data_IF_695228060369
#
_entry.id   IF_695228060369
#
_cell.length_a   1.000
_cell.length_b   1.000
_cell.length_c   1.000
_cell.angle_alpha   90.00
_cell.angle_beta   90.00
_cell.angle_gamma   90.00
#
_symmetry.space_group_name_H-M   'P 1'
#
loop_
_entity.id
_entity.type
_entity.pdbx_description
1 polymer ?
#
# COMPACT_ATOMS: atom_id res chain seq x y z
N UNK A 1 3.29 -16.78 -18.50
CA UNK A 1 3.88 -16.27 -19.19
C UNK A 1 3.45 -15.37 -20.76
N UNK A 2 3.04 -14.37 -21.30
CA UNK A 2 2.84 -14.31 -22.61
C UNK A 2 3.66 -12.66 -22.51
N UNK A 3 4.63 -12.67 -23.08
CA UNK A 3 5.43 -11.09 -23.39
C UNK A 3 4.57 -10.61 -23.76
N UNK A 4 4.35 -9.09 -22.80
CA UNK A 4 3.40 -7.98 -23.47
C UNK A 4 4.60 -7.15 -24.27
N UNK A 5 4.23 -7.40 -25.72
CA UNK A 5 4.78 -6.73 -26.89
C UNK A 5 4.66 -5.31 -26.68
N UNK A 6 5.76 -4.63 -27.22
CA UNK A 6 5.79 -3.49 -27.54
C UNK A 6 5.16 -2.41 -26.21
N UNK A 7 6.31 -1.37 -26.34
CA UNK A 7 5.99 -0.12 -25.27
C UNK A 7 4.37 0.39 -25.58
N UNK A 8 3.50 -0.06 -25.00
CA UNK A 8 2.25 1.74 -25.07
C UNK A 8 2.94 2.72 -25.63
N UNK A 9 2.62 2.95 -26.40
CA UNK A 9 2.68 4.59 -26.62
C UNK A 9 1.93 5.06 -25.77
N UNK A 10 2.48 5.61 -24.65
CA UNK A 10 1.30 6.84 -23.68
C UNK A 10 0.60 7.61 -24.67
N UNK A 11 -0.36 7.76 -24.36
CA UNK A 11 -1.32 9.54 -25.32
C UNK A 11 -0.30 10.54 -24.33
N UNK A 12 0.39 9.95 -23.06
CA UNK A 12 0.78 11.17 -22.19
C UNK A 12 2.55 11.06 -22.11
N UNK A 13 2.95 12.02 -23.25
CA UNK A 13 4.33 11.89 -23.83
C UNK A 13 5.70 12.15 -22.65
N UNK A 14 4.82 12.32 -21.41
CA UNK A 14 5.88 12.37 -20.06
C UNK A 14 5.82 11.19 -19.26
N UNK A 15 4.81 9.82 -19.47
CA UNK A 15 5.14 9.33 -18.90
C UNK A 15 5.67 7.96 -19.52
N UNK A 16 6.95 7.56 -19.23
CA UNK A 16 7.81 6.58 -19.56
C UNK A 16 7.51 5.28 -18.42
N UNK A 17 6.62 4.27 -18.35
CA UNK A 17 6.26 3.23 -17.81
C UNK A 17 6.89 2.08 -18.47
N UNK A 18 7.18 1.88 -17.69
CA UNK A 18 8.08 0.17 -17.76
C UNK A 18 6.71 -0.64 -17.34
N UNK A 19 6.55 -1.79 -18.18
CA UNK A 19 5.73 -3.10 -17.43
C UNK A 19 6.45 -3.66 -16.52
N UNK A 20 6.24 -4.33 -15.15
CA UNK A 20 6.73 -4.54 -14.21
C UNK A 20 7.33 -5.80 -14.51
N UNK A 21 9.10 -6.02 -14.46
CA UNK A 21 9.82 -6.82 -15.09
C UNK A 21 9.40 -8.07 -13.84
N UNK A 22 9.55 -9.27 -14.05
CA UNK A 22 9.31 -10.35 -13.25
C UNK A 22 11.18 -10.56 -12.60
N UNK A 23 11.42 -10.20 -11.14
CA UNK A 23 12.42 -10.35 -10.51
C UNK A 23 12.96 -11.62 -10.39
N UNK A 24 14.17 -12.23 -10.94
CA UNK A 24 14.72 -13.17 -10.99
C UNK A 24 14.82 -13.37 -9.73
N UNK A 25 14.79 -14.88 -8.85
CA UNK A 25 14.82 -15.42 -7.84
C UNK A 25 16.25 -15.56 -7.81
N UNK A 26 16.90 -14.76 -7.39
CA UNK A 26 18.55 -15.04 -6.92
C UNK A 26 18.62 -15.93 -5.62
N UNK A 27 18.73 -17.06 -5.84
CA UNK A 27 19.11 -17.97 -4.39
C UNK A 27 20.22 -17.29 -4.19
N UNK A 28 20.31 -17.37 -2.95
CA UNK A 28 21.58 -16.92 -1.83
C UNK A 28 21.29 -16.94 -0.42
N UNK A 29 21.78 -18.30 0.14
CA UNK A 29 22.09 -18.97 1.19
C UNK A 29 22.53 -18.40 2.15
N UNK A 30 22.89 -17.24 2.89
CA UNK A 30 23.87 -17.27 4.12
C UNK A 30 23.25 -16.72 5.08
N UNK A 31 22.74 -17.50 5.98
CA UNK A 31 22.43 -17.34 7.42
C UNK A 31 23.75 -17.01 8.17
N UNK A 32 24.43 -15.58 8.65
CA UNK A 32 25.14 -15.58 10.02
C UNK A 32 24.48 -15.22 11.58
N UNK A 33 24.25 -16.50 12.05
CA UNK A 33 23.70 -16.14 13.51
C UNK A 33 25.27 -15.34 14.11
N UNK A 34 24.77 -14.52 15.08
CA UNK A 34 25.95 -13.60 16.10
C UNK A 34 24.95 -13.68 17.73
N UNK A 35 25.18 -14.50 18.39
CA UNK A 35 24.77 -14.91 19.39
C UNK A 35 25.67 -13.70 20.12
N UNK A 36 24.99 -12.94 21.11
CA UNK A 36 25.95 -13.03 22.53
C UNK A 36 25.15 -13.24 23.74
N UNK A 37 25.78 -13.90 24.29
CA UNK A 37 25.61 -13.99 26.04
C UNK A 37 26.08 -13.65 26.34
N UNK A 38 25.66 -13.30 27.66
CA UNK A 38 26.09 -12.69 28.92
C UNK A 38 24.50 -12.22 29.49
N UNK A 39 23.64 -12.83 30.68
CA UNK A 39 24.78 -13.66 31.67
C UNK A 39 24.40 -13.04 33.00
N UNK A 40 24.36 -13.14 34.39
CA UNK A 40 24.01 -13.07 35.99
C UNK A 40 22.89 -12.05 36.18
N UNK A 41 22.18 -12.35 36.85
CA UNK A 41 21.88 -13.56 38.05
C UNK A 41 21.13 -12.33 39.46
N UNK A 42 19.77 -13.21 40.20
CA UNK A 42 19.70 -12.76 41.90
C UNK A 42 18.69 -11.39 41.48
N UNK A 43 17.80 -11.63 42.22
CA UNK A 43 17.67 -11.86 43.63
C UNK A 43 15.84 -11.52 44.15
N UNK A 44 15.17 -12.04 44.72
CA UNK A 44 14.34 -11.49 45.68
C UNK A 44 14.32 -10.64 46.52
N UNK A 45 13.38 -10.01 46.87
CA UNK A 45 13.80 -9.09 48.53
C UNK A 45 12.84 -7.66 47.96
N UNK A 46 11.77 -7.58 48.82
CA UNK A 46 11.20 -7.25 49.93
C UNK A 46 11.56 -6.04 50.75
N UNK A 47 10.64 -4.92 50.64
CA UNK A 47 11.25 -3.68 51.37
C UNK A 47 10.11 -2.70 51.53
N UNK A 48 9.30 -2.50 52.70
CA UNK A 48 8.15 -1.70 53.33
C UNK A 48 9.48 -0.43 54.02
N UNK A 49 8.92 1.06 54.00
CA UNK A 49 8.58 2.10 54.69
C UNK A 49 7.55 2.54 54.72
N UNK A 50 6.52 2.75 54.96
CA UNK A 50 6.14 3.57 56.65
C UNK A 50 6.88 5.30 56.86
N UNK A 51 5.83 5.98 56.97
CA UNK A 51 5.78 6.93 57.06
C UNK A 51 4.52 7.88 57.77
N UNK A 52 4.37 7.47 58.90
CA UNK A 52 3.26 8.56 59.68
C UNK A 52 3.47 9.63 59.50
N UNK A 53 2.98 10.79 59.77
CA UNK A 53 1.37 11.17 60.50
C UNK A 53 1.75 12.65 61.19
N UNK A 54 0.69 13.76 60.69
CA UNK A 54 0.64 14.87 61.70
C UNK A 54 -1.04 15.12 61.77
N UNK A 55 -1.65 15.36 62.73
CA UNK A 55 -3.47 15.66 63.17
C UNK A 55 -3.38 17.46 62.74
N UNK A 56 -4.53 17.58 62.29
CA UNK A 56 -5.44 18.78 62.83
C UNK A 56 -6.58 18.54 62.49
N UNK A 57 -7.36 19.06 63.88
CA UNK A 57 -8.70 18.40 64.17
C UNK A 57 -9.46 19.88 63.98
N UNK A 58 -10.95 19.77 63.68
CA UNK A 58 -11.59 20.65 63.92
C UNK A 58 -13.30 20.61 62.50
N UNK A 59 -14.32 20.03 62.40
CA UNK A 59 -15.03 20.23 63.61
C UNK A 59 -16.04 21.09 61.88
N UNK A 60 -17.27 21.06 61.75
CA UNK A 60 -18.62 20.33 61.98
C UNK A 60 -19.71 19.87 60.70
N UNK A 61 -20.48 19.04 60.83
CA UNK A 61 -21.51 18.89 60.06
C UNK A 61 -21.40 18.01 58.90
N UNK A 62 -22.15 17.12 58.07
CA UNK A 62 -23.43 16.86 58.56
C UNK A 62 -24.30 16.65 57.45
N UNK A 63 -24.83 15.57 57.36
CA UNK A 63 -25.28 14.92 55.82
C UNK A 63 -25.07 13.33 55.33
N UNK A 64 -24.91 12.42 55.80
CA UNK A 64 -25.06 10.90 55.38
C UNK A 64 -25.80 11.08 53.90
N UNK A 65 -24.84 10.55 52.97
CA UNK A 65 -25.87 9.66 52.06
C UNK A 65 -24.92 8.63 51.39
N UNK A 66 -25.41 6.97 51.41
CA UNK A 66 -24.61 6.18 51.38
C UNK A 66 -24.60 6.03 49.40
N UNK A 67 -23.16 6.41 49.08
CA UNK A 67 -22.81 6.15 47.67
C UNK A 67 -22.49 4.48 47.91
N UNK A 68 -23.21 3.69 47.87
CA UNK A 68 -23.37 2.08 47.60
C UNK A 68 -23.34 2.21 46.31
N UNK A 69 -22.22 2.48 45.36
CA UNK A 69 -21.62 1.92 43.88
C UNK A 69 -21.90 0.60 43.49
N UNK A 70 -23.28 -0.42 43.44
CA UNK A 70 -23.22 -1.82 43.30
C UNK A 70 -22.87 -1.34 41.29
N UNK A 71 -21.74 -2.32 41.70
CA UNK A 71 -21.37 -2.91 39.94
C UNK A 71 -22.27 -3.52 39.84
N UNK A 72 -23.08 -3.34 39.00
CA UNK A 72 -24.26 -4.30 38.42
C UNK A 72 -23.12 -4.93 37.07
N UNK A 73 -22.71 -6.69 37.65
CA UNK A 73 -22.34 -7.59 36.71
C UNK A 73 -23.23 -7.83 36.00
N UNK A 74 -23.07 -7.65 34.74
CA UNK A 74 -24.40 -8.10 33.77
C UNK A 74 -23.72 -9.65 33.51
N UNK A 75 -24.62 -10.06 34.22
CA UNK A 75 -24.01 -12.10 33.62
C UNK A 75 -24.57 -12.06 31.87
N UNK A 76 -23.00 -12.84 31.28
CA UNK A 76 -23.49 -12.92 29.95
C UNK A 76 -24.68 -13.36 29.88
N UNK A 77 -25.62 -12.90 28.45
CA UNK A 77 -26.55 -13.71 28.16
C UNK A 77 -25.97 -15.07 27.35
N UNK A 78 -26.88 -16.28 27.29
CA UNK A 78 -26.74 -17.14 27.15
C UNK A 78 -26.75 -17.14 25.44
N UNK A 79 -25.74 -17.29 24.90
CA UNK A 79 -25.22 -17.04 23.33
C UNK A 79 -26.45 -18.67 22.71
N UNK A 80 -27.12 -18.28 22.09
CA UNK A 80 -28.10 -19.65 21.09
C UNK A 80 -27.26 -20.25 20.71
N UNK A 81 -27.40 -21.39 20.69
CA UNK A 81 -26.83 -22.42 20.23
C UNK A 81 -26.02 -21.89 18.93
N UNK A 82 -24.53 -22.22 19.18
CA UNK A 82 -23.48 -22.23 18.04
C UNK A 82 -23.62 -22.65 17.01
N UNK A 83 -24.64 -22.05 16.17
CA UNK A 83 -24.38 -21.75 14.69
C UNK A 83 -22.90 -21.29 14.11
N UNK A 84 -22.01 -22.37 13.98
CA UNK A 84 -20.90 -22.40 13.61
C UNK A 84 -21.09 -22.13 12.20
N UNK A 85 -20.61 -20.63 12.00
CA UNK A 85 -21.04 -19.79 10.87
C UNK A 85 -19.48 -20.07 9.87
N UNK A 86 -19.88 -20.29 8.81
CA UNK A 86 -18.78 -20.60 8.13
C UNK A 86 -18.04 -18.90 7.30
N UNK A 87 -17.34 -19.44 6.55
CA UNK A 87 -16.95 -18.39 5.37
C UNK A 87 -18.10 -17.64 4.65
N UNK A 88 -18.21 -18.60 3.77
CA UNK A 88 -20.06 -18.70 3.39
C UNK A 88 -20.51 -17.88 3.61
N UNK A 89 -21.14 -17.97 4.86
CA UNK A 89 -21.93 -17.67 5.38
C UNK A 89 -22.22 -16.30 5.41
N UNK A 90 -20.94 -15.72 6.31
CA UNK A 90 -20.43 -14.39 6.41
C UNK A 90 -20.45 -13.62 4.81
N UNK A 91 -20.22 -13.98 3.82
CA UNK A 91 -19.74 -13.65 2.51
C UNK A 91 -21.04 -12.93 2.55
N UNK A 92 -22.25 -13.92 2.59
CA UNK A 92 -23.27 -14.30 1.43
C UNK A 92 -24.31 -13.09 2.71
N UNK A 93 -23.97 -13.26 3.60
CA UNK A 93 -24.80 -11.83 4.85
C UNK A 93 -23.87 -10.18 4.34
N UNK A 94 -22.89 -10.42 4.47
CA UNK A 94 -22.04 -9.04 3.98
C UNK A 94 -22.74 -8.87 3.05
N UNK A 95 -22.45 -9.57 1.84
CA UNK A 95 -23.05 -9.04 0.36
C UNK A 95 -24.13 -8.67 0.38
N UNK A 96 -25.31 -9.38 0.86
CA UNK A 96 -26.96 -9.32 0.71
C UNK A 96 -26.82 -7.83 1.51
N UNK A 97 -26.42 -7.40 2.28
CA UNK A 97 -26.33 -6.01 2.82
C UNK A 97 -25.68 -4.88 1.85
N UNK A 98 -24.83 -5.45 1.50
CA UNK A 98 -23.95 -4.26 0.57
C UNK A 98 -24.77 -4.42 -0.44
N UNK A 99 -25.67 -4.98 -1.13
CA UNK A 99 -26.58 -5.11 -2.52
C UNK A 99 -27.68 -4.28 -2.03
N UNK A 100 -28.41 -4.01 -1.01
CA UNK A 100 -29.61 -4.00 -0.15
C UNK A 100 -28.87 -2.25 0.08
N UNK A 101 -28.09 -1.81 0.59
CA UNK A 101 -27.65 -0.39 1.18
C UNK A 101 -27.08 0.01 -0.04
N UNK A 102 -26.16 -0.65 -0.44
CA UNK A 102 -25.35 0.06 -1.72
C UNK A 102 -24.20 1.18 -1.57
N UNK A 103 -23.97 0.92 -0.20
CA UNK A 103 -22.77 2.12 0.23
C UNK A 103 -21.86 2.56 -0.54
N UNK A 104 -21.40 1.72 -1.15
CA UNK A 104 -20.45 1.72 -2.08
C UNK A 104 -20.54 1.72 -3.38
N UNK A 105 -20.08 1.98 -4.78
CA UNK A 105 -19.72 1.98 -6.10
C UNK A 105 -20.51 0.45 -6.52
N UNK A 106 -21.78 0.15 -7.23
CA UNK A 106 -21.20 -0.77 -8.13
C UNK A 106 -20.32 -1.22 -8.58
N UNK A 107 -19.63 -2.50 -8.85
CA UNK A 107 -18.09 -2.91 -9.72
C UNK A 107 -18.90 -3.08 -10.78
N UNK A 108 -18.16 -3.42 -11.55
CA UNK A 108 -17.86 -3.92 -13.09
C UNK A 108 -17.09 -4.67 -13.36
N UNK A 109 -17.17 -5.84 -14.44
CA UNK A 109 -16.34 -6.41 -14.71
C UNK A 109 -15.10 -6.41 -15.16
N UNK A 110 -15.11 -4.84 -15.84
CA UNK A 110 -13.62 -4.25 -15.86
C UNK A 110 -12.85 -4.11 -14.64
N UNK A 111 -13.46 -3.37 -13.59
CA UNK A 111 -13.54 -3.23 -12.50
C UNK A 111 -12.46 -4.97 -11.50
N UNK A 112 -13.16 -5.71 -11.74
CA UNK A 112 -12.80 -7.37 -11.15
C UNK A 112 -11.71 -7.48 -11.82
N UNK A 113 -10.87 -7.26 -12.93
CA UNK A 113 -10.02 -7.53 -13.41
C UNK A 113 -8.94 -6.89 -12.70
N UNK A 114 -8.94 -5.41 -12.53
CA UNK A 114 -8.01 -4.35 -12.01
C UNK A 114 -7.95 -5.41 -10.58
N UNK A 115 -8.83 -5.78 -10.14
CA UNK A 115 -9.05 -6.56 -8.55
C UNK A 115 -8.24 -7.53 -8.91
N UNK A 116 -8.01 -8.61 -9.67
CA UNK A 116 -7.42 -9.23 -9.93
C UNK A 116 -5.62 -9.25 -10.23
N UNK A 117 -5.87 -8.33 -11.07
CA UNK A 117 -4.05 -7.64 -11.05
C UNK A 117 -3.58 -7.13 -9.99
N UNK A 118 -4.17 -6.50 -9.13
CA UNK A 118 -3.58 -5.91 -7.63
C UNK A 118 -3.31 -7.24 -6.72
N UNK A 119 -4.77 -8.06 -7.09
CA UNK A 119 -3.99 -9.44 -6.05
C UNK A 119 -2.79 -9.91 -6.63
N UNK A 120 -2.87 -10.16 -7.81
CA UNK A 120 -1.51 -10.90 -8.21
C UNK A 120 -0.61 -10.28 -8.08
N UNK A 121 -0.53 -9.00 -8.20
CA UNK A 121 0.94 -8.24 -7.93
C UNK A 121 1.36 -8.18 -6.74
N UNK A 122 0.11 -7.95 -5.41
CA UNK A 122 0.10 -7.94 -3.87
C UNK A 122 0.81 -9.71 -3.43
N UNK A 123 0.75 -10.42 -3.97
CA UNK A 123 1.11 -12.06 -3.67
C UNK A 123 2.22 -12.20 -4.69
N UNK A 124 2.66 -11.56 -5.82
CA UNK A 124 3.74 -11.90 -6.20
C UNK A 124 5.10 -11.16 -5.74
N UNK A 125 4.32 -9.75 -4.59
CA UNK A 125 5.17 -9.04 -3.78
C UNK A 125 5.88 -9.68 -2.75
N UNK A 126 4.48 -10.13 -1.57
CA UNK A 126 4.69 -10.68 -0.65
C UNK A 126 4.74 -12.04 -0.39
N UNK A 127 5.19 -12.62 0.87
CA UNK A 127 5.44 -14.07 0.97
C UNK A 127 4.15 -14.33 1.58
N UNK A 128 4.21 -15.56 1.92
CA UNK A 128 2.99 -16.55 2.53
C UNK A 128 2.66 -15.99 4.12
N UNK A 129 1.51 -15.59 4.48
CA UNK A 129 1.26 -15.13 5.61
C UNK A 129 1.94 -13.82 5.91
N UNK A 130 1.57 -12.90 5.25
CA UNK A 130 1.73 -11.19 4.96
C UNK A 130 0.57 -10.70 5.17
N UNK A 131 0.77 -9.98 5.93
CA UNK A 131 -0.27 -8.72 6.68
C UNK A 131 -0.51 -8.06 5.33
N UNK A 132 -1.71 -7.74 5.06
CA UNK A 132 -1.93 -7.33 4.24
C UNK A 132 -3.36 -6.25 4.77
N UNK A 133 -3.38 -5.46 4.72
CA UNK A 133 -4.32 -3.98 4.85
C UNK A 133 -5.00 -3.48 3.42
N UNK A 134 -6.32 -3.32 3.31
CA UNK A 134 -6.59 -2.75 1.91
C UNK A 134 -8.11 -1.82 2.28
N UNK A 135 -7.42 -0.82 1.83
CA UNK A 135 -8.54 0.32 2.08
C UNK A 135 -10.20 0.21 0.98
N UNK A 136 -10.82 0.95 1.30
CA UNK A 136 -12.12 1.35 0.87
C UNK A 136 -11.94 1.77 -0.86
N UNK A 137 -12.76 1.45 -1.65
CA UNK A 137 -13.06 1.52 -3.01
C UNK A 137 -12.95 0.61 -3.86
N UNK A 138 -11.99 1.01 -4.85
CA UNK A 138 -11.37 -0.08 -6.29
C UNK A 138 -10.45 -1.30 -5.40
N UNK A 139 -9.79 -0.39 -4.14
CA UNK A 139 -9.09 -2.14 -3.76
C UNK A 139 -10.00 -2.93 -2.85
N UNK A 140 -11.22 -2.79 -2.86
CA UNK A 140 -11.83 -3.72 -2.42
C UNK A 140 -11.91 -5.08 -2.99
N UNK A 141 -11.86 -4.62 -4.12
CA UNK A 141 -12.11 -5.77 -5.64
C UNK A 141 -10.67 -6.98 -5.40
N UNK A 142 -9.74 -5.95 -4.57
CA UNK A 142 -8.34 -6.85 -4.04
C UNK A 142 -8.61 -8.00 -3.50
N UNK A 143 -9.34 -7.26 -2.23
CA UNK A 143 -10.04 -7.78 -1.03
C UNK A 143 -10.71 -9.38 -1.20
N UNK A 144 -11.73 -9.23 -2.08
CA UNK A 144 -12.62 -10.06 -2.65
C UNK A 144 -11.88 -11.32 -3.22
N UNK A 145 -10.76 -11.35 -4.15
CA UNK A 145 -9.42 -12.24 -4.84
C UNK A 145 -8.77 -12.84 -3.41
N UNK A 146 -8.28 -11.73 -2.62
CA UNK A 146 -7.38 -12.16 -1.37
C UNK A 146 -8.36 -13.12 -1.05
N UNK A 147 -9.56 -12.86 -0.46
CA UNK A 147 -10.40 -13.95 0.70
C UNK A 147 -10.53 -15.39 -0.06
N UNK A 148 -10.58 -15.35 -1.48
CA UNK A 148 -10.49 -16.83 -2.15
C UNK A 148 -9.29 -17.56 -1.60
N UNK A 149 -8.16 -17.03 -1.08
CA UNK A 149 -7.09 -17.84 -1.29
C UNK A 149 -7.28 -18.88 0.12
N UNK A 150 -6.61 -19.90 -0.04
CA UNK A 150 -5.84 -20.68 1.16
C UNK A 150 -6.26 -19.99 2.50
N UNK A 151 -6.59 -20.30 3.69
CA UNK A 151 -6.60 -19.97 5.02
C UNK A 151 -4.92 -19.66 5.36
N UNK A 152 -4.44 -19.18 6.04
CA UNK A 152 -3.13 -18.02 6.42
C UNK A 152 -2.09 -18.08 4.90
N UNK A 153 -2.73 -17.91 3.62
CA UNK A 153 -1.82 -17.47 2.84
C UNK A 153 -1.94 -15.98 2.96
N UNK A 154 -2.73 -15.20 3.28
CA UNK A 154 -2.72 -13.78 3.98
C UNK A 154 -3.49 -13.45 5.01
N UNK A 155 -2.72 -12.46 5.84
CA UNK A 155 -3.12 -12.28 7.45
C UNK A 155 -4.12 -10.92 7.06
N UNK A 156 -5.53 -10.79 7.02
CA UNK A 156 -6.13 -9.33 6.72
C UNK A 156 -5.63 -8.53 7.98
N UNK A 157 -5.16 -7.64 8.03
CA UNK A 157 -4.64 -6.25 8.67
C UNK A 157 -5.59 -4.99 8.83
N UNK A 158 -7.04 -5.52 9.12
CA UNK A 158 -7.64 -4.18 9.36
C UNK A 158 -7.66 -3.29 10.03
N UNK A 159 -7.58 -1.93 9.71
CA UNK A 159 -7.34 -0.46 10.89
C UNK A 159 -8.28 -0.41 11.54
N UNK A 160 -9.78 -0.81 11.78
CA UNK A 160 -10.69 -1.06 12.36
C UNK A 160 -10.99 -1.67 13.71
N UNK A 161 -9.44 -2.85 13.64
CA UNK A 161 -9.39 -3.73 14.94
C UNK A 161 -9.48 -5.20 14.44
N UNK A 162 -10.15 -5.46 13.79
CA UNK A 162 -10.56 -6.78 13.11
C UNK A 162 -9.10 -7.46 12.10
N UNK A 163 -8.76 -8.12 13.35
CA UNK A 163 -7.41 -8.78 12.64
C UNK A 163 -7.31 -10.46 12.16
N UNK A 164 -7.01 -10.89 10.90
CA UNK A 164 -7.46 -12.36 10.75
C UNK A 164 -8.19 -12.11 9.19
N UNK A 165 -8.86 -13.29 9.46
CA UNK A 165 -10.32 -14.03 8.98
C UNK A 165 -9.91 -13.43 6.87
N UNK A 166 -11.35 -12.83 6.75
CA UNK A 166 -11.24 -12.16 5.41
C UNK A 166 -11.62 -10.87 5.65
N UNK A 167 -11.27 -10.11 5.09
CA UNK A 167 -11.91 -8.28 5.15
C UNK A 167 -13.16 -7.93 4.63
N UNK A 168 -13.92 -7.68 5.43
CA UNK A 168 -15.41 -7.03 4.89
C UNK A 168 -15.78 -6.25 4.34
N UNK A 169 -16.30 -6.33 3.03
CA UNK A 169 -16.23 -5.46 1.56
C UNK A 169 -17.46 -4.46 2.24
N UNK A 170 -17.20 -3.29 1.40
CA UNK A 170 -18.52 -2.38 1.52
C UNK A 170 -18.67 -1.68 2.78
N UNK A 171 -19.95 -1.53 3.39
CA UNK A 171 -20.40 -1.02 4.50
C UNK A 171 -19.64 -1.59 5.86
N UNK A 172 -18.94 -2.42 5.72
CA UNK A 172 -18.57 -3.53 6.62
C UNK A 172 -16.86 -2.98 7.10
N UNK A 173 -16.67 -1.79 6.04
CA UNK A 173 -15.17 -1.22 6.08
C UNK A 173 -14.55 -1.59 7.61
N UNK A 174 -13.30 -2.01 7.79
CA UNK A 174 -12.96 -1.78 9.22
C UNK A 174 -13.19 -3.53 9.85
N UNK A 175 -14.19 -4.21 9.39
CA UNK A 175 -14.54 -5.29 10.03
C UNK A 175 -13.72 -6.51 9.24
N UNK A 176 -13.83 -7.81 9.73
CA UNK A 176 -13.71 -9.13 8.96
C UNK A 176 -14.97 -10.54 9.16
N UNK A 177 -14.65 -10.94 8.20
CA UNK A 177 -15.50 -12.23 8.67
C UNK A 177 -15.16 -13.23 9.15
N UNK A 178 -14.89 -13.55 10.42
CA UNK A 178 -14.55 -14.70 11.22
C UNK A 178 -12.57 -14.34 11.81
N UNK A 179 -12.63 -12.95 12.44
CA UNK A 179 -11.38 -12.48 12.62
C UNK A 179 -10.86 -13.24 13.78
N UNK A 180 -9.60 -13.69 13.97
CA UNK A 180 -9.05 -14.57 14.33
C UNK A 180 -8.59 -13.41 15.59
N UNK A 181 -8.48 -12.35 16.14
CA UNK A 181 -8.50 -11.09 16.82
C UNK A 181 -9.03 -9.91 16.57
N UNK A 182 -9.62 -9.16 17.67
CA UNK A 182 -10.32 -7.98 17.88
C UNK A 182 -9.29 -7.47 18.88
N UNK A 183 -9.33 -6.39 18.60
CA UNK A 183 -8.10 -5.19 19.10
C UNK A 183 -8.94 -3.78 18.80
N UNK A 184 -8.19 -2.87 19.50
CA UNK A 184 -8.82 -1.27 19.58
C UNK A 184 -7.99 -0.99 18.34
N UNK A 185 -8.51 0.18 17.33
CA UNK A 185 -7.66 0.80 16.50
C UNK A 185 -6.27 1.42 16.75
N UNK A 186 -6.49 1.91 17.92
CA UNK A 186 -4.95 2.42 18.62
C UNK A 186 -4.11 1.24 18.64
N UNK A 187 -4.61 0.28 19.15
CA UNK A 187 -3.38 -1.15 19.19
C UNK A 187 -3.28 -1.80 18.09
N UNK A 188 -4.11 -1.45 16.88
CA UNK A 188 -3.63 -1.79 15.56
C UNK A 188 -2.63 -0.97 14.90
N UNK A 189 -2.28 0.70 14.81
CA UNK A 189 -1.90 1.33 14.68
C UNK A 189 -0.72 1.11 15.23
N UNK A 190 -0.45 1.30 16.61
CA UNK A 190 0.75 0.48 17.74
C UNK A 190 1.51 -0.12 16.69
N UNK A 191 0.81 -1.17 16.21
CA UNK A 191 1.40 -2.83 15.60
C UNK A 191 1.92 -2.79 14.28
N UNK A 192 1.39 -1.47 13.51
CA UNK A 192 1.50 -0.98 11.94
C UNK A 192 3.22 -1.07 12.23
N UNK A 193 3.82 -0.01 13.30
CA UNK A 193 5.30 0.15 13.15
C UNK A 193 6.26 -1.16 12.96
N UNK A 194 5.57 -2.43 13.50
CA UNK A 194 6.37 -3.68 13.82
C UNK A 194 6.62 -4.03 12.89
N UNK A 195 4.98 -4.47 12.07
CA UNK A 195 5.54 -5.30 10.71
C UNK A 195 3.87 -4.77 10.06
N UNK A 196 3.65 -4.13 8.53
CA UNK A 196 3.03 -4.56 7.54
C UNK A 196 3.80 -4.79 6.57
N UNK A 197 3.34 -5.79 5.55
CA UNK A 197 3.90 -6.38 4.23
C UNK A 197 3.16 -5.60 3.11
N UNK A 198 1.99 -5.65 3.27
CA UNK A 198 1.28 -4.68 1.96
C UNK A 198 0.48 -3.85 2.25
N UNK A 199 0.30 -2.85 1.82
CA UNK A 199 -1.17 -1.84 1.73
C UNK A 199 -1.51 -1.76 0.70
N UNK A 200 -3.14 -2.08 0.28
CA UNK A 200 -3.65 -2.04 -1.04
C UNK A 200 -5.09 -0.79 -0.98
N UNK A 201 -4.21 0.31 -1.78
CA UNK A 201 -5.11 1.83 -1.43
C UNK A 201 -5.60 2.29 -2.58
N UNK A 202 -6.61 3.08 -2.73
CA UNK A 202 -7.14 4.01 -3.62
C UNK A 202 -5.68 5.42 -4.09
N UNK A 203 -6.41 5.82 -5.09
CA UNK A 203 -5.77 7.32 -5.49
C UNK A 203 -6.52 7.97 -5.89
N UNK A 204 -6.62 9.76 -5.59
CA UNK A 204 -7.37 10.21 -6.77
C UNK A 204 -6.89 11.16 -7.86
N UNK A 205 -5.46 11.38 -7.73
CA UNK A 205 -4.06 11.60 -8.77
C UNK A 205 -2.96 11.21 -8.07
N UNK A 206 -2.18 10.92 -9.21
CA UNK A 206 -0.92 10.43 -9.35
C UNK A 206 -0.24 10.96 -10.77
N UNK A 207 1.05 11.73 -10.09
CA UNK A 207 1.43 12.21 -10.69
C UNK A 207 2.76 12.11 -11.62
N UNK A 208 3.85 12.07 -12.51
CA UNK A 208 4.47 11.62 -13.43
C UNK A 208 6.16 11.51 -12.16
N UNK A 209 6.19 11.66 -11.17
CA UNK A 209 7.14 11.17 -10.41
C UNK A 209 6.64 10.32 -9.58
N UNK A 210 5.42 10.02 -9.64
CA UNK A 210 4.88 8.89 -8.95
C UNK A 210 4.10 9.51 -7.44
N UNK A 211 3.94 10.56 -7.13
CA UNK A 211 3.23 11.03 -5.81
C UNK A 211 1.80 10.89 -6.14
N UNK A 212 0.95 10.70 -4.91
CA UNK A 212 0.03 10.58 -4.71
C UNK A 212 -0.95 11.43 -3.98
N UNK A 213 -2.18 12.05 -4.13
CA UNK A 213 -3.49 12.59 -3.63
C UNK A 213 -4.03 11.87 -3.63
N UNK A 214 -4.89 11.35 -2.30
CA UNK A 214 -5.67 10.78 -1.55
C UNK A 214 -6.77 11.93 -1.02
N UNK A 215 -6.57 13.11 -0.56
CA UNK A 215 -7.23 13.81 0.03
C UNK A 215 -7.98 14.74 -0.52
N UNK A 216 -7.70 15.76 -1.12
CA UNK A 216 -7.98 16.63 -2.49
C UNK A 216 -8.86 16.61 -3.34
N UNK A 217 -10.11 17.06 -3.37
CA UNK A 217 -11.13 17.03 -4.49
C UNK A 217 -11.19 18.14 -5.25
N UNK A 218 -10.72 18.83 -4.93
CA UNK A 218 -10.38 20.21 -6.11
C UNK A 218 -11.08 21.69 -5.00
N UNK A 219 -11.91 21.56 -3.83
CA UNK A 219 -12.85 22.51 -3.51
C UNK A 219 -12.17 22.12 -1.78
N UNK A 220 -12.16 23.65 -0.52
CA UNK A 220 -12.24 22.70 0.74
C UNK A 220 -13.70 22.02 1.13
N UNK A 221 -14.42 22.52 0.45
CA UNK A 221 -15.23 21.18 0.95
C UNK A 221 -15.02 19.83 0.35
N UNK A 222 -14.91 19.59 -0.79
CA UNK A 222 -14.23 17.97 -1.11
C UNK A 222 -13.10 17.56 -0.50
N UNK A 223 -12.85 17.66 0.85
CA UNK A 223 -12.08 17.06 1.61
C UNK A 223 -12.58 16.12 1.79
N UNK A 224 -12.19 14.58 2.02
CA UNK A 224 -12.00 13.76 2.72
C UNK A 224 -11.16 13.41 3.98
N UNK A 225 -9.88 13.97 3.35
CA UNK A 225 -8.68 13.71 4.50
C UNK A 225 -8.46 12.40 4.27
N UNK A 226 -6.93 12.17 4.80
CA UNK A 226 -6.31 10.59 4.48
C UNK A 226 -6.38 9.67 5.59
N UNK A 227 -7.01 10.24 6.34
CA UNK A 227 -7.68 8.56 7.02
C UNK A 227 -6.31 7.73 8.10
N UNK A 228 -6.24 6.72 8.26
CA UNK A 228 -4.66 6.32 8.28
C UNK A 228 -4.01 5.58 7.03
N UNK A 229 -4.30 6.04 6.31
CA UNK A 229 -3.40 6.48 4.48
C UNK A 229 -1.92 6.39 4.97
N UNK A 230 -1.39 7.65 6.07
CA UNK A 230 -0.24 7.80 5.94
C UNK A 230 0.38 7.16 6.75
N UNK A 231 0.21 6.98 7.69
CA UNK A 231 0.54 5.30 8.86
C UNK A 231 0.35 4.29 8.06
N UNK A 232 0.06 3.45 7.15
CA UNK A 232 -0.11 2.57 6.02
C UNK A 232 0.93 2.81 5.49
N UNK A 233 0.78 3.59 4.54
CA UNK A 233 2.17 3.71 3.62
C UNK A 233 3.03 3.74 4.43
N UNK A 234 3.90 4.76 5.41
CA UNK A 234 4.62 4.46 6.27
C UNK A 234 5.60 3.19 6.94
N UNK A 235 4.60 2.41 7.48
CA UNK A 235 4.80 1.01 7.57
C UNK A 235 4.83 0.05 6.66
N UNK A 236 3.96 0.21 5.76
CA UNK A 236 3.93 -1.07 4.46
C UNK A 236 5.38 -1.06 3.96
N UNK A 237 6.19 -2.24 3.98
CA UNK A 237 6.93 -2.58 2.84
C UNK A 237 6.31 -2.53 1.24
N UNK A 238 5.48 -2.60 1.36
CA UNK A 238 5.00 -3.01 -0.26
C UNK A 238 3.96 -2.06 -0.22
N UNK A 239 3.55 -0.99 -1.40
CA UNK A 239 2.30 -0.39 -1.41
C UNK A 239 1.98 -0.20 -2.86
N UNK A 240 0.73 -1.30 -2.96
CA UNK A 240 -0.15 -1.65 -4.33
C UNK A 240 -1.25 -0.79 -4.21
N UNK A 241 -1.09 0.77 -5.12
CA UNK A 241 -2.34 1.62 -5.58
C UNK A 241 -3.24 0.41 -6.78
N UNK A 242 -4.54 0.86 -6.24
CA UNK A 242 -5.50 0.13 -7.08
C UNK A 242 -6.61 1.17 -7.85
N UNK A 243 -6.66 1.61 -8.69
CA UNK A 243 -7.35 2.92 -9.22
C UNK A 243 -7.92 2.91 -10.54
N UNK A 244 -8.49 3.18 -11.14
CA UNK A 244 -9.07 3.39 -12.19
C UNK A 244 -8.20 4.35 -12.61
N UNK A 245 -7.63 4.39 -14.31
CA UNK A 245 -6.69 5.60 -14.81
C UNK A 245 -7.59 6.78 -14.98
N UNK A 246 -8.72 7.01 -15.35
CA UNK A 246 -9.24 7.89 -15.58
C UNK A 246 -10.71 7.70 -14.71
N UNK A 247 -11.27 9.18 -13.95
CA UNK A 247 -12.58 9.18 -13.75
C UNK A 247 -13.98 9.38 -14.86
N UNK A 248 -14.75 8.39 -14.75
CA UNK A 248 -16.27 8.72 -15.55
C UNK A 248 -15.77 8.65 -17.20
N UNK A 249 -14.34 7.04 -17.19
CA UNK A 249 -14.24 6.73 -18.26
C UNK A 249 -15.32 5.43 -19.10
N UNK A 250 -16.20 5.01 -20.20
CA UNK A 250 -16.55 3.80 -20.26
C UNK A 250 -15.37 2.51 -20.87
N UNK A 251 -15.90 1.52 -20.39
CA UNK A 251 -14.85 0.51 -20.64
C UNK A 251 -15.35 -0.43 -20.87
N UNK A 252 -15.21 -1.64 -21.83
CA UNK A 252 -15.94 -3.05 -22.16
C UNK A 252 -14.73 -3.51 -21.77
N UNK A 253 -14.86 -5.26 -21.01
CA UNK A 253 -14.28 -6.17 -21.38
C UNK A 253 -14.79 -7.59 -22.38
N UNK A 254 -13.57 -7.80 -23.17
CA UNK A 254 -14.36 -9.35 -23.86
C UNK A 254 -12.88 -10.52 -23.57
N UNK A 255 -12.89 -11.29 -24.55
CA UNK A 255 -12.01 -12.31 -24.84
C UNK A 255 -10.59 -11.97 -25.22
N UNK A 256 -10.72 -10.57 -25.61
CA UNK A 256 -9.64 -9.70 -26.38
C UNK A 256 -9.14 -9.05 -25.25
N UNK A 257 -9.55 -8.47 -24.30
CA UNK A 257 -8.89 -7.65 -22.90
C UNK A 257 -9.76 -6.69 -22.64
N UNK A 258 -9.29 -5.38 -22.32
CA UNK A 258 -9.97 -4.23 -21.92
C UNK A 258 -10.06 -3.88 -22.76
N UNK A 259 -11.28 -2.89 -23.66
CA UNK A 259 -11.80 -1.48 -24.32
C UNK A 259 -12.24 -0.27 -23.44
N UNK A 260 -11.35 0.57 -24.04
CA UNK A 260 -12.18 2.08 -23.53
C UNK A 260 -13.25 2.34 -24.75
N UNK A 261 -14.46 2.37 -24.64
CA UNK A 261 -15.17 2.90 -25.29
C UNK A 261 -15.43 4.43 -25.45
N UNK A 262 -15.09 5.01 -24.25
CA UNK A 262 -15.23 6.87 -24.02
C UNK A 262 -14.56 6.62 -22.99
N UNK A 263 -13.26 7.92 -23.30
CA UNK A 263 -12.46 8.34 -22.24
C UNK A 263 -13.52 9.39 -21.38
N UNK A 264 -12.76 9.78 -20.21
CA UNK A 264 -13.02 10.53 -19.40
C UNK A 264 -12.00 11.63 -19.02
N UNK A 265 -11.48 11.94 -17.61
CA UNK A 265 -10.55 12.68 -16.97
C UNK A 265 -9.49 11.89 -16.52
N UNK A 266 -8.37 11.92 -16.30
CA UNK A 266 -7.64 11.37 -16.17
C UNK A 266 -7.12 11.49 -14.80
N UNK A 267 -6.55 10.36 -13.96
CA UNK A 267 -6.19 10.86 -12.47
C UNK A 267 -4.63 10.84 -12.34
N UNK A 268 -3.78 10.01 -13.82
CA UNK A 268 -2.26 10.80 -14.17
C UNK A 268 -2.40 11.74 -14.91
N UNK A 269 -1.67 12.58 -14.15
CA UNK A 269 -1.93 14.29 -14.45
C UNK A 269 0.00 14.50 -14.16
N UNK A 270 0.10 15.84 -14.60
CA UNK A 270 1.53 16.36 -14.40
C UNK A 270 2.35 16.45 -13.16
N UNK A 271 1.51 16.93 -11.94
CA UNK A 271 1.56 17.24 -10.37
C UNK A 271 0.52 16.85 -10.03
N UNK A 272 -0.07 16.25 -8.61
CA UNK A 272 -0.85 15.99 -7.78
C UNK A 272 -1.17 17.43 -7.41
N UNK A 273 -2.27 17.60 -6.69
CA UNK A 273 -3.06 19.03 -6.02
C UNK A 273 -2.16 18.80 -4.33
N UNK A 274 -2.04 17.96 -3.91
CA UNK A 274 -1.58 17.66 -2.57
C UNK A 274 -0.92 16.11 -2.34
N UNK A 275 0.48 16.57 -1.95
CA UNK A 275 1.20 15.32 -2.22
C UNK A 275 0.39 14.88 -0.60
N UNK A 276 -0.27 13.32 -0.37
CA UNK A 276 -0.44 12.57 0.75
C UNK A 276 0.41 11.27 0.78
N UNK A 277 1.22 10.63 -0.62
CA UNK A 277 2.39 9.66 -0.32
C UNK A 277 3.47 10.59 -1.24
N UNK A 278 4.90 10.55 -1.06
CA UNK A 278 5.83 10.86 -1.32
C UNK A 278 6.31 9.71 -2.23
N UNK A 279 6.68 9.48 -3.55
CA UNK A 279 7.44 8.46 -4.21
C UNK A 279 8.86 8.74 -3.68
N UNK A 280 9.85 9.59 -3.86
CA UNK A 280 11.00 9.52 -3.57
C UNK A 280 11.29 8.91 -1.98
N UNK A 281 10.77 9.07 -1.06
CA UNK A 281 10.79 9.21 0.31
C UNK A 281 10.47 7.88 -0.24
N UNK A 282 9.57 6.90 -0.65
CA UNK A 282 9.06 5.75 -0.36
C UNK A 282 10.13 4.84 -1.14
N UNK A 283 11.15 5.46 -2.52
CA UNK A 283 12.41 4.65 -2.79
C UNK A 283 13.38 5.12 -2.16
N UNK A 284 13.12 5.85 -1.67
CA UNK A 284 14.79 6.01 -0.43
C UNK A 284 14.56 4.83 0.54
N UNK A 285 13.11 4.67 1.31
CA UNK A 285 13.01 3.83 1.97
C UNK A 285 12.61 2.39 1.77
N UNK A 286 13.52 1.71 0.23
CA UNK A 286 13.48 0.64 -0.15
C UNK A 286 12.19 0.29 -0.36
N UNK A 287 10.74 0.88 -0.33
CA UNK A 287 9.77 0.57 -0.39
C UNK A 287 9.45 -0.13 -1.59
N UNK A 288 8.84 -0.79 -2.18
CA UNK A 288 8.30 -1.41 -3.66
C UNK A 288 6.61 -0.47 -3.67
N UNK A 289 6.79 -0.18 -4.68
CA UNK A 289 5.41 0.72 -5.14
C UNK A 289 4.97 0.37 -6.31
N UNK A 290 3.35 -0.06 -6.46
CA UNK A 290 2.82 -0.65 -7.68
C UNK A 290 1.56 0.08 -7.66
N UNK A 291 0.83 0.30 -9.58
CA UNK A 291 -0.15 0.84 -9.73
C UNK A 291 -0.74 0.27 -10.43
N UNK A 292 -1.78 -0.87 -10.21
CA UNK A 292 -2.38 -1.09 -10.89
C UNK A 292 -4.39 -0.42 -11.18
N UNK A 293 -4.14 -0.86 -12.78
CA UNK A 293 -5.23 0.14 -13.26
C UNK A 293 -6.10 -0.43 -14.44
N UNK A 294 -6.79 0.29 -14.95
CA UNK A 294 -7.70 -0.43 -15.81
C UNK A 294 -6.27 -0.52 -17.51
N UNK A 295 -5.54 -0.08 -17.21
CA UNK A 295 -4.32 -0.36 -18.65
C UNK A 295 -3.39 -0.92 -18.55
N UNK A 296 -2.97 -1.63 -17.23
CA UNK A 296 -2.08 -2.26 -16.80
C UNK A 296 -1.88 -1.87 -15.25
N UNK A 297 -0.26 -2.68 -15.14
CA UNK A 297 0.10 -2.63 -13.83
C UNK A 297 1.72 -2.12 -13.95
N UNK A 298 2.04 -0.87 -13.09
CA UNK A 298 3.20 -0.16 -13.34
C UNK A 298 3.99 -0.01 -11.94
N UNK A 299 5.11 -0.09 -12.43
CA UNK A 299 6.05 -0.31 -11.05
C UNK A 299 6.59 1.37 -11.02
N UNK A 300 6.81 1.45 -9.93
CA UNK A 300 7.92 2.64 -9.00
C UNK A 300 9.20 2.25 -9.37
N UNK A 301 10.05 2.97 -9.98
CA UNK A 301 11.01 2.92 -10.26
C UNK A 301 12.45 4.13 -10.01
N UNK A 302 13.49 4.04 -9.82
CA UNK A 302 14.13 5.43 -9.70
C UNK A 302 14.66 5.00 -10.99
N UNK A 303 14.37 6.83 -11.58
CA UNK A 303 14.84 7.15 -12.55
C UNK A 303 15.99 6.57 -12.75
N UNK A 304 17.05 6.25 -14.25
CA UNK A 304 18.16 5.96 -14.31
C UNK A 304 18.94 7.70 -14.10
N UNK A 305 20.27 7.55 -13.95
CA UNK A 305 20.74 9.19 -14.27
C UNK A 305 21.04 9.16 -15.12
N UNK A 306 20.35 10.96 -15.52
CA UNK A 306 20.52 11.07 -17.23
C UNK A 306 21.85 11.17 -17.51
N UNK A 307 22.27 9.91 -17.92
CA UNK A 307 23.92 10.23 -18.90
C UNK A 307 23.32 10.23 -20.27
N UNK A 308 23.11 12.09 -20.17
CA UNK A 308 22.87 13.33 -21.41
C UNK A 308 23.39 14.50 -21.33
N UNK A 309 24.88 14.46 -20.43
CA UNK A 309 25.94 15.61 -21.27
C UNK A 309 26.30 15.07 -22.30
N UNK A 310 26.05 14.47 -23.35
CA UNK A 310 26.75 14.56 -24.74
C UNK A 310 27.57 16.06 -25.03
N UNK A 311 28.92 15.53 -24.53
CA UNK A 311 29.97 16.35 -24.88
C UNK A 311 29.81 16.54 -26.57
N UNK A 312 28.91 17.73 -26.57
CA UNK A 312 29.39 17.60 -28.07
C UNK A 312 30.68 18.36 -28.37
N UNK A 313 31.98 17.67 -28.50
CA UNK A 313 33.06 18.28 -29.28
C UNK A 313 32.93 19.08 -30.10
N UNK A 314 33.47 20.62 -29.90
CA UNK A 314 33.56 21.59 -30.82
C UNK A 314 34.61 20.69 -31.36
N UNK A 315 34.45 21.10 -32.88
CA UNK A 315 35.51 20.80 -33.72
C UNK A 315 36.80 21.71 -33.61
N UNK A 316 37.47 21.52 -32.89
CA UNK A 316 39.10 22.10 -32.35
C UNK A 316 39.92 22.39 -33.93
N UNK A 317 39.57 23.56 -34.44
CA UNK A 317 40.58 24.07 -35.42
C UNK A 317 42.13 24.14 -35.03
N UNK A 318 42.99 23.13 -35.37
CA UNK A 318 44.34 22.62 -35.15
C UNK A 318 44.91 23.08 -36.48
N UNK A 319 45.62 24.40 -36.13
CA UNK A 319 46.53 25.14 -37.32
C UNK A 319 47.91 24.03 -36.86
N UNK A 320 48.57 23.42 -37.91
CA UNK A 320 49.76 22.88 -37.51
C UNK A 320 50.71 23.20 -38.56
N UNK A 321 51.68 23.99 -38.29
CA UNK A 321 52.76 24.66 -38.99
C UNK A 321 54.04 24.05 -38.98
N UNK A 322 54.68 23.71 -39.79
CA UNK A 322 55.83 22.93 -39.99
C UNK A 322 56.55 21.91 -39.54
N UNK A 323 57.00 21.11 -40.58
CA UNK A 323 58.38 20.19 -40.36
C UNK A 323 58.80 20.66 -41.88
N UNK A 324 59.90 20.86 -41.85
CA UNK A 324 60.90 21.04 -42.98
C UNK A 324 61.78 19.94 -42.59
N UNK A 325 61.80 18.82 -44.00
CA UNK A 325 62.97 18.10 -43.89
C UNK A 325 63.36 17.33 -45.38
N UNK A 326 64.19 17.10 -46.44
CA UNK A 326 63.68 16.77 -47.28
C UNK A 326 64.20 15.52 -47.23
N UNK A 327 64.33 14.97 -48.76
CA UNK A 327 64.78 14.11 -49.45
C UNK A 327 64.09 12.91 -50.33
N UNK A 328 64.48 13.47 -52.02
CA UNK A 328 64.70 12.53 -52.85
C UNK A 328 63.57 11.59 -53.25
N UNK A 329 62.85 11.83 -54.03
CA UNK A 329 62.98 11.58 -55.46
C UNK A 329 62.17 10.32 -56.12
N UNK A 330 61.65 10.00 -57.02
CA UNK A 330 61.38 10.54 -58.45
C UNK A 330 60.20 9.81 -59.14
N UNK A 331 59.88 10.58 -60.79
CA UNK A 331 59.40 9.84 -61.55
C UNK A 331 57.63 9.03 -61.24
N UNK A 332 57.05 9.09 -62.44
CA UNK A 332 56.86 9.40 -63.49
C UNK A 332 55.52 8.57 -64.35
N UNK A 333 54.92 9.76 -64.72
CA UNK A 333 53.95 9.39 -66.03
C UNK A 333 52.48 8.74 -65.60
N UNK A 334 51.17 9.01 -66.10
CA UNK A 334 51.15 10.07 -66.98
C UNK A 334 49.65 9.43 -67.62
N UNK A 335 49.07 10.23 -68.37
CA UNK A 335 47.60 9.93 -69.23
C UNK A 335 46.40 10.70 -68.55
#
# INVERSE_FOLDING_TARGET
EQSFGAPYASPWPFLTLHPAQSGGNGNGSGHRSRGNASGNTGGTGTGTETGTGKRDRGGSGGGGSDQSGVHRTTTPKPVAPSLEWTADDGRRITGTINRLIRATPVRSEVDSLVGRLGALACCRLVGHGARVNVGTGLPEEVAAVLGELPAGSIQPYNEGGALGGISAPGAFFGAAILPTEIVSSSEVFRRLHDRLDCVVLGALEIDEIGDVNVSCRAELQGYVGPGGFVDLCECASTICFVTSFETRARMACDMQGVRIRRHGHPKFVRKVREVSFCASQALRAGKRVVYATHYGLFGLERAPPSNASLEGGEPGGGSGGSDKGGGYGGGGGGG
#
